data_IF_370862793810
#
_entry.id   IF_370862793810
#
_cell.length_a   1.000
_cell.length_b   1.000
_cell.length_c   1.000
_cell.angle_alpha   90.00
_cell.angle_beta   90.00
_cell.angle_gamma   90.00
#
_symmetry.space_group_name_H-M   'P 1'
#
loop_
_entity.id
_entity.type
_entity.pdbx_description
1 polymer ?
#
# COMPACT_ATOMS: atom_id res chain seq x y z
N UNK A 1 38.66 12.95 81.28
CA UNK A 1 37.91 11.72 80.64
C UNK A 1 36.94 11.59 80.39
N UNK A 2 36.58 12.54 79.27
CA UNK A 2 35.68 12.59 78.45
C UNK A 2 35.26 11.52 77.48
N UNK A 3 34.11 10.67 77.51
CA UNK A 3 33.40 9.94 75.91
C UNK A 3 32.82 10.69 75.16
N UNK A 4 33.41 10.97 74.23
CA UNK A 4 32.10 11.38 73.14
C UNK A 4 31.56 10.39 72.61
N UNK A 5 30.15 10.54 72.48
CA UNK A 5 29.77 9.70 71.59
C UNK A 5 28.90 10.10 70.72
N UNK A 6 29.31 9.23 69.30
CA UNK A 6 29.17 9.70 68.19
C UNK A 6 27.82 9.15 67.58
N UNK A 7 26.75 9.60 67.32
CA UNK A 7 25.38 9.34 66.76
C UNK A 7 25.71 9.39 65.46
N UNK A 8 25.46 8.04 65.04
CA UNK A 8 25.75 7.66 63.76
C UNK A 8 23.81 8.38 63.30
N UNK A 9 23.73 9.09 62.39
CA UNK A 9 22.39 9.34 61.67
C UNK A 9 22.44 8.60 60.45
N UNK A 10 21.19 7.89 59.86
CA UNK A 10 21.36 6.57 59.12
C UNK A 10 20.04 7.49 58.45
N UNK A 11 20.47 8.42 57.74
CA UNK A 11 19.01 9.09 56.53
C UNK A 11 18.83 8.17 55.48
N UNK A 12 17.91 7.29 55.35
CA UNK A 12 16.94 6.61 54.82
C UNK A 12 16.73 6.90 53.69
N UNK A 13 17.47 7.24 52.36
CA UNK A 13 17.08 8.10 51.06
C UNK A 13 15.64 6.69 50.60
N UNK A 14 14.84 7.40 50.19
CA UNK A 14 13.42 6.16 50.18
C UNK A 14 13.44 7.03 48.60
N UNK A 15 14.38 6.26 47.49
CA UNK A 15 13.78 6.63 46.30
C UNK A 15 12.72 5.81 45.98
N UNK A 16 11.62 6.39 46.15
CA UNK A 16 10.63 6.72 45.23
C UNK A 16 10.47 6.26 43.58
N UNK A 17 10.91 5.17 43.06
CA UNK A 17 10.74 4.91 41.67
C UNK A 17 9.31 5.16 41.07
N UNK A 18 9.19 6.31 41.07
CA UNK A 18 7.73 6.47 40.03
C UNK A 18 8.17 6.04 38.58
N UNK A 19 7.78 4.48 38.56
CA UNK A 19 8.18 4.24 37.45
C UNK A 19 6.74 5.06 36.37
N UNK A 20 7.58 5.92 35.41
CA UNK A 20 6.86 6.54 34.11
C UNK A 20 6.61 5.14 33.38
N UNK A 21 5.33 4.58 33.45
CA UNK A 21 4.40 4.19 31.84
C UNK A 21 5.11 4.47 31.17
N UNK A 22 6.14 4.40 30.44
CA UNK A 22 6.02 4.49 28.59
C UNK A 22 4.76 4.44 28.01
N UNK A 23 4.16 5.19 27.84
CA UNK A 23 3.16 5.20 26.94
C UNK A 23 3.39 4.52 25.88
N UNK A 24 2.56 2.88 25.68
CA UNK A 24 3.04 2.29 24.52
C UNK A 24 2.91 3.21 23.47
N UNK A 25 4.57 3.94 22.73
CA UNK A 25 4.23 4.42 21.06
C UNK A 25 4.06 4.00 20.24
N UNK A 26 4.08 2.26 20.16
CA UNK A 26 3.91 1.55 19.43
C UNK A 26 2.27 1.18 18.99
N UNK A 27 1.44 1.51 19.64
CA UNK A 27 -0.13 1.53 19.35
C UNK A 27 -0.87 2.69 19.78
N UNK A 28 -1.52 2.79 18.86
CA UNK A 28 -3.11 3.86 18.62
C UNK A 28 -4.21 2.69 19.56
N UNK A 29 -4.68 3.17 20.19
CA UNK A 29 -5.87 2.05 20.70
C UNK A 29 -6.90 2.95 21.39
N UNK A 30 -7.71 2.71 20.58
CA UNK A 30 -9.22 3.31 21.33
C UNK A 30 -10.19 2.18 22.14
N UNK A 31 -10.12 2.95 23.70
CA UNK A 31 -11.04 1.64 24.10
C UNK A 31 -12.49 1.65 24.38
N UNK A 32 -13.04 2.47 23.61
CA UNK A 32 -14.42 2.22 23.36
C UNK A 32 -14.99 1.18 22.22
N UNK A 33 -13.84 0.44 21.33
CA UNK A 33 -13.47 -0.64 20.72
C UNK A 33 -13.17 -1.30 21.34
N UNK A 34 -12.65 -1.66 22.09
CA UNK A 34 -11.51 -2.47 23.04
C UNK A 34 -11.51 -4.23 22.91
N UNK A 35 -13.05 -4.58 22.93
CA UNK A 35 -13.14 -5.85 22.24
C UNK A 35 -13.12 -6.52 21.18
N UNK A 36 -13.36 -5.56 19.89
CA UNK A 36 -13.32 -5.33 18.59
C UNK A 36 -11.64 -5.55 18.03
N UNK A 37 -10.90 -4.49 19.02
CA UNK A 37 -9.28 -4.36 18.72
C UNK A 37 -8.81 -5.69 19.05
N UNK A 38 -9.48 -6.47 20.41
CA UNK A 38 -8.63 -7.72 20.73
C UNK A 38 -8.91 -8.77 20.02
N UNK A 39 -9.93 -9.13 19.60
CA UNK A 39 -10.56 -9.43 18.16
C UNK A 39 -9.53 -9.29 17.05
N UNK A 40 -9.60 -8.78 16.75
CA UNK A 40 -9.06 -8.14 15.46
C UNK A 40 -7.28 -8.51 15.84
N UNK A 41 -6.62 -7.97 16.49
CA UNK A 41 -5.29 -8.46 17.20
C UNK A 41 -5.16 -9.94 17.33
N UNK A 42 -5.79 -10.71 18.20
CA UNK A 42 -6.03 -12.03 18.12
C UNK A 42 -5.91 -12.57 16.44
N UNK A 43 -6.85 -11.97 15.34
CA UNK A 43 -6.87 -12.76 14.14
C UNK A 43 -5.66 -12.47 13.30
N UNK A 44 -5.42 -10.95 13.54
CA UNK A 44 -4.06 -10.88 12.46
C UNK A 44 -2.92 -11.83 12.81
N UNK A 45 -2.47 -11.93 14.47
CA UNK A 45 -1.50 -12.54 15.03
C UNK A 45 -1.59 -14.07 14.70
N UNK A 46 -3.05 -14.60 14.41
CA UNK A 46 -3.33 -16.20 14.02
C UNK A 46 -2.95 -16.14 12.64
N UNK A 47 -3.47 -15.27 11.83
CA UNK A 47 -2.64 -14.92 10.16
C UNK A 47 -1.18 -15.16 10.51
N UNK A 48 -0.93 -14.41 10.65
CA UNK A 48 0.88 -14.23 10.79
C UNK A 48 1.33 -15.64 11.27
N UNK A 49 0.76 -16.32 12.49
CA UNK A 49 1.34 -17.56 12.95
C UNK A 49 0.95 -18.79 11.74
N UNK A 50 -0.01 -18.61 10.89
CA UNK A 50 -0.25 -19.48 10.21
C UNK A 50 0.34 -19.47 8.74
N UNK A 51 1.06 -18.36 8.58
CA UNK A 51 2.02 -18.25 7.62
C UNK A 51 3.04 -17.97 7.74
N UNK A 52 3.61 -18.11 8.49
CA UNK A 52 4.83 -18.20 8.98
C UNK A 52 5.57 -16.58 8.53
N UNK A 53 4.97 -15.46 8.70
CA UNK A 53 5.23 -14.02 9.02
C UNK A 53 5.60 -13.73 9.88
N UNK A 54 7.01 -12.81 9.64
CA UNK A 54 8.02 -12.73 10.62
C UNK A 54 7.26 -10.98 11.32
N UNK A 55 7.11 -10.25 11.02
CA UNK A 55 6.17 -8.87 11.26
C UNK A 55 5.11 -8.21 10.13
N UNK A 56 4.26 -7.46 10.75
CA UNK A 56 3.36 -6.56 10.06
C UNK A 56 3.44 -5.37 11.00
N UNK A 57 2.30 -4.83 10.32
CA UNK A 57 1.28 -3.90 10.95
C UNK A 57 -0.38 -3.50 10.22
N UNK A 58 -1.02 -3.18 11.13
CA UNK A 58 -2.13 -3.16 11.15
C UNK A 58 -2.85 -1.77 11.68
N UNK A 59 -4.11 -1.30 10.96
CA UNK A 59 -4.69 -0.36 11.54
C UNK A 59 -6.49 -0.11 11.41
N UNK A 60 -7.15 0.16 11.69
CA UNK A 60 -8.42 0.09 11.41
C UNK A 60 -8.40 1.98 12.21
N UNK A 61 -9.26 2.39 10.83
CA UNK A 61 -10.00 3.97 11.16
C UNK A 61 -11.08 3.27 11.03
N UNK A 62 -11.99 4.56 11.57
CA UNK A 62 -13.65 4.46 11.83
C UNK A 62 -14.24 5.64 12.08
N UNK A 63 -15.25 6.32 11.04
CA UNK A 63 -16.09 7.47 11.56
C UNK A 63 -14.32 8.80 11.62
N UNK A 64 -13.68 8.83 10.49
CA UNK A 64 -12.48 9.48 10.25
C UNK A 64 -11.85 9.59 11.30
N UNK A 65 -11.44 8.29 12.21
CA UNK A 65 -10.13 8.23 13.20
C UNK A 65 -9.80 7.11 13.21
N UNK A 66 -8.17 6.94 13.57
CA UNK A 66 -7.73 5.67 13.84
C UNK A 66 -7.84 5.47 15.30
N UNK A 67 -8.59 4.20 15.20
CA UNK A 67 -9.11 3.90 16.60
C UNK A 67 -8.52 2.60 16.88
N UNK A 68 -7.49 2.22 15.82
CA UNK A 68 -6.37 1.10 16.35
C UNK A 68 -5.47 1.00 15.15
N UNK A 69 -3.92 1.08 15.46
CA UNK A 69 -2.47 0.69 15.00
C UNK A 69 -1.79 0.73 15.48
N UNK A 70 -1.29 -1.17 15.47
CA UNK A 70 0.25 -1.74 16.19
C UNK A 70 0.55 -2.48 15.00
N UNK A 71 2.01 -1.91 15.37
CA UNK A 71 3.04 -3.39 14.52
C UNK A 71 2.98 -4.63 15.37
N UNK A 72 2.98 -5.50 15.42
CA UNK A 72 3.58 -6.94 15.35
C UNK A 72 4.37 -8.11 14.82
N UNK A 73 5.10 -9.08 16.16
CA UNK A 73 6.73 -9.30 15.53
C UNK A 73 7.56 -8.52 15.11
N UNK A 74 8.25 -9.00 13.88
CA UNK A 74 9.89 -8.64 14.24
C UNK A 74 10.06 -7.83 12.59
N UNK A 75 10.20 -6.90 12.84
CA UNK A 75 10.80 -5.89 11.32
C UNK A 75 12.13 -6.68 10.73
N UNK A 76 13.02 -7.01 11.57
CA UNK A 76 14.50 -7.45 11.53
C UNK A 76 14.35 -8.80 12.21
N UNK A 77 14.27 -10.05 11.73
CA UNK A 77 14.28 -11.48 12.23
C UNK A 77 15.65 -11.54 12.59
N UNK A 78 16.38 -11.21 11.85
CA UNK A 78 18.43 -11.87 12.01
C UNK A 78 18.37 -10.76 13.34
N UNK A 79 18.11 -9.63 13.20
CA UNK A 79 18.67 -8.57 14.40
C UNK A 79 17.37 -8.80 15.52
N UNK A 80 16.87 -9.31 15.72
CA UNK A 80 15.94 -9.30 16.54
C UNK A 80 15.10 -7.70 17.09
N UNK A 81 15.05 -7.20 15.90
CA UNK A 81 14.22 -5.60 15.66
C UNK A 81 12.75 -5.75 15.86
N UNK A 82 11.91 -5.64 16.51
CA UNK A 82 10.51 -5.64 17.07
C UNK A 82 9.57 -4.45 15.70
N UNK A 83 8.77 -5.07 15.43
CA UNK A 83 7.72 -4.62 14.67
C UNK A 83 6.97 -3.29 15.17
N UNK A 84 7.38 -2.18 14.29
CA UNK A 84 6.42 -0.97 14.94
C UNK A 84 4.87 -0.36 13.62
N UNK A 85 4.13 0.13 14.09
CA UNK A 85 3.39 0.47 13.31
C UNK A 85 3.83 1.37 12.14
N UNK A 86 5.26 2.43 12.43
CA UNK A 86 5.73 3.46 11.97
C UNK A 86 6.73 2.36 10.39
N UNK A 87 7.16 1.36 10.90
CA UNK A 87 8.00 0.41 9.69
C UNK A 87 7.40 0.42 8.26
N UNK A 88 8.10 0.64 7.07
CA UNK A 88 7.71 1.09 5.69
C UNK A 88 7.99 -0.32 5.42
N UNK A 89 6.89 -1.66 5.05
CA UNK A 89 6.74 -2.43 4.29
C UNK A 89 6.47 -2.05 2.54
N UNK A 90 6.79 -3.16 1.99
CA UNK A 90 6.25 -3.31 0.38
C UNK A 90 4.46 -3.57 -0.01
N UNK A 91 4.23 -2.92 -0.19
CA UNK A 91 2.68 -2.61 -0.59
C UNK A 91 2.29 -3.70 -1.98
N UNK A 92 3.01 -3.78 -2.40
CA UNK A 92 2.64 -4.34 -3.74
C UNK A 92 1.38 -4.17 -4.55
N UNK A 93 0.66 -4.12 -5.17
CA UNK A 93 -0.28 -3.82 -6.15
C UNK A 93 -1.05 -3.03 -5.43
N UNK A 94 -0.88 -2.12 -4.40
CA UNK A 94 -1.73 -1.01 -3.82
C UNK A 94 -0.47 -0.33 -4.02
N UNK A 95 -0.02 -0.23 -4.27
CA UNK A 95 1.12 0.93 -5.23
C UNK A 95 0.12 1.50 -6.37
N UNK A 96 -0.42 0.88 -6.94
CA UNK A 96 -1.77 1.00 -7.97
C UNK A 96 -2.76 2.60 -7.96
N UNK A 97 -2.79 2.32 -6.55
CA UNK A 97 -4.02 3.62 -5.82
C UNK A 97 -3.40 4.75 -5.99
N UNK A 98 -2.17 5.21 -5.63
CA UNK A 98 -1.39 6.16 -5.81
C UNK A 98 -1.02 6.42 -6.41
N UNK A 99 -0.67 5.73 -7.73
CA UNK A 99 -0.70 5.79 -8.67
C UNK A 99 -1.91 6.67 -9.64
N UNK A 100 -2.80 5.99 -9.39
CA UNK A 100 -4.05 6.56 -10.42
C UNK A 100 -5.04 7.68 -9.67
N UNK A 101 -4.02 8.00 -8.02
CA UNK A 101 -4.86 9.37 -7.75
C UNK A 101 -3.99 10.45 -8.11
N UNK A 102 -2.64 9.84 -8.06
CA UNK A 102 -1.82 10.69 -9.40
C UNK A 102 -2.17 11.80 -10.68
N UNK A 103 -2.53 10.35 -11.25
CA UNK A 103 -3.35 10.68 -13.09
C UNK A 103 -4.66 11.89 -12.97
N UNK A 104 -6.00 11.08 -11.98
CA UNK A 104 -6.80 11.78 -12.12
C UNK A 104 -6.49 13.28 -11.36
N UNK A 105 -5.72 13.42 -10.81
CA UNK A 105 -5.15 14.98 -10.46
C UNK A 105 -4.52 15.89 -11.36
N UNK A 106 -3.81 14.82 -12.40
CA UNK A 106 -3.33 15.41 -13.25
C UNK A 106 -4.12 15.32 -14.48
N UNK A 107 -5.48 14.76 -14.69
CA UNK A 107 -6.33 14.75 -15.53
C UNK A 107 -7.07 15.97 -15.15
N UNK A 108 -7.57 16.61 -13.88
CA UNK A 108 -8.42 17.54 -13.02
C UNK A 108 -7.73 19.03 -13.23
N UNK A 109 -5.99 18.82 -13.26
CA UNK A 109 -5.15 19.77 -13.72
C UNK A 109 -5.19 20.78 -15.45
N UNK A 110 -6.21 19.26 -16.01
CA UNK A 110 -5.84 19.42 -17.38
C UNK A 110 -4.09 19.18 -18.03
N UNK A 111 -3.37 18.43 -17.55
CA UNK A 111 -1.94 18.47 -17.53
C UNK A 111 -2.08 17.22 -18.48
N UNK A 112 -3.36 16.02 -18.13
CA UNK A 112 -2.99 14.65 -19.35
C UNK A 112 -4.55 15.02 -19.61
N UNK A 113 -4.99 14.49 -20.93
CA UNK A 113 -6.07 14.18 -21.39
C UNK A 113 -6.03 12.35 -21.85
N UNK A 114 -7.51 12.22 -20.48
CA UNK A 114 -7.37 10.55 -20.86
C UNK A 114 -7.98 10.47 -22.45
N UNK A 115 -8.47 10.68 -23.35
CA UNK A 115 -8.22 10.30 -24.61
C UNK A 115 -7.31 10.91 -25.52
N UNK A 116 -6.20 11.03 -24.97
CA UNK A 116 -4.79 11.31 -25.67
C UNK A 116 -4.62 9.81 -25.99
N UNK A 117 -3.65 9.65 -26.69
CA UNK A 117 -2.99 8.62 -27.11
C UNK A 117 -1.57 8.47 -26.13
N UNK A 118 -0.68 7.42 -25.82
CA UNK A 118 0.39 6.76 -25.17
C UNK A 118 1.30 7.74 -26.01
N UNK A 119 1.49 7.51 -27.64
CA UNK A 119 2.34 8.14 -28.32
C UNK A 119 2.51 9.76 -28.26
N UNK A 120 1.48 10.75 -27.94
CA UNK A 120 1.10 11.72 -27.78
C UNK A 120 2.17 12.34 -26.71
N UNK A 121 2.74 11.73 -25.45
CA UNK A 121 3.24 12.01 -24.12
C UNK A 121 4.78 11.28 -24.25
N UNK A 122 5.22 10.21 -24.97
CA UNK A 122 5.88 9.33 -25.45
C UNK A 122 5.85 8.88 -26.62
N UNK A 123 6.60 9.79 -27.38
CA UNK A 123 6.69 9.92 -29.21
C UNK A 123 7.20 8.79 -29.89
N UNK A 124 8.46 8.28 -28.57
CA UNK A 124 8.82 7.20 -29.04
C UNK A 124 8.49 5.24 -28.63
N UNK A 125 7.40 5.97 -28.27
CA UNK A 125 6.23 4.54 -27.97
C UNK A 125 5.93 4.29 -29.25
N UNK A 126 5.89 2.87 -29.80
CA UNK A 126 5.63 1.90 -30.89
C UNK A 126 3.76 2.38 -31.86
N UNK A 127 3.60 2.70 -32.56
CA UNK A 127 2.30 2.72 -33.00
C UNK A 127 1.54 0.73 -33.00
N UNK A 128 0.49 1.10 -32.36
CA UNK A 128 -0.34 0.22 -32.11
C UNK A 128 -1.18 -0.46 -33.26
N UNK A 129 -1.70 -1.20 -33.43
CA UNK A 129 -3.28 -1.50 -34.09
C UNK A 129 -4.09 -0.59 -33.77
N UNK A 130 -4.37 -1.03 -32.63
CA UNK A 130 -5.20 0.02 -31.94
C UNK A 130 -5.12 1.53 -31.04
N UNK A 131 -5.98 2.22 -31.13
CA UNK A 131 -5.50 3.65 -30.62
C UNK A 131 -5.76 3.16 -29.31
N UNK A 132 -4.11 3.51 -28.41
CA UNK A 132 -3.95 3.20 -26.84
C UNK A 132 -4.36 4.45 -26.03
N UNK A 133 -5.48 5.04 -26.03
CA UNK A 133 -5.74 5.88 -25.06
C UNK A 133 -5.35 5.69 -23.60
N UNK A 134 -4.81 6.94 -22.97
CA UNK A 134 -4.46 6.75 -21.68
C UNK A 134 -5.83 6.67 -20.54
N UNK A 135 -6.89 6.16 -21.03
CA UNK A 135 -8.02 6.32 -19.92
C UNK A 135 -8.37 4.29 -19.84
N UNK A 136 -7.55 3.90 -20.74
CA UNK A 136 -7.61 2.46 -20.59
C UNK A 136 -6.65 1.67 -19.52
N UNK A 137 -5.52 2.47 -19.58
CA UNK A 137 -4.37 1.95 -18.23
C UNK A 137 -4.73 2.02 -16.99
N UNK A 138 -5.08 2.62 -16.50
CA UNK A 138 -6.07 2.51 -14.70
C UNK A 138 -6.61 1.22 -14.84
N UNK A 139 -7.99 1.27 -15.84
CA UNK A 139 -8.59 0.03 -15.73
C UNK A 139 -7.87 -1.25 -16.17
N UNK A 140 -6.76 -1.40 -16.15
CA UNK A 140 -6.28 -2.88 -17.32
C UNK A 140 -6.76 -3.03 -18.29
N UNK A 141 -7.50 -2.35 -19.20
CA UNK A 141 -8.46 -2.33 -20.28
C UNK A 141 -7.45 -2.30 -21.60
N UNK A 142 -6.22 -1.68 -21.68
CA UNK A 142 -5.61 -1.70 -22.60
C UNK A 142 -5.24 -2.38 -23.96
N UNK A 143 -5.60 -3.61 -23.72
CA UNK A 143 -4.82 -4.91 -24.09
C UNK A 143 -3.32 -5.38 -24.17
N UNK A 144 -2.98 -4.27 -23.25
CA UNK A 144 -1.32 -4.58 -23.07
C UNK A 144 -1.59 -6.15 -22.15
N UNK A 145 -0.51 -6.81 -22.61
CA UNK A 145 -0.50 -8.53 -21.68
C UNK A 145 -0.09 -8.61 -20.33
N UNK A 146 -0.07 -9.30 -19.76
CA UNK A 146 0.17 -9.60 -18.40
C UNK A 146 2.10 -9.43 -18.31
N UNK A 147 2.13 -9.49 -17.39
CA UNK A 147 3.75 -9.93 -16.92
C UNK A 147 3.88 -11.43 -17.01
N UNK A 148 4.95 -12.00 -17.46
CA UNK A 148 5.33 -13.05 -16.81
C UNK A 148 5.65 -12.94 -15.71
N UNK A 149 6.51 -14.56 -15.07
CA UNK A 149 7.57 -14.47 -13.93
C UNK A 149 8.63 -13.66 -13.71
N UNK A 150 9.43 -13.87 -14.73
CA UNK A 150 10.63 -12.94 -15.19
C UNK A 150 10.59 -11.88 -15.49
N UNK A 151 9.51 -11.39 -15.62
CA UNK A 151 9.51 -9.76 -15.82
C UNK A 151 8.86 -8.99 -14.69
N UNK A 152 8.37 -9.40 -13.63
CA UNK A 152 7.65 -8.67 -12.39
C UNK A 152 8.62 -8.78 -11.59
N UNK A 153 9.82 -9.59 -11.93
CA UNK A 153 11.53 -9.42 -10.66
C UNK A 153 12.15 -9.58 -11.84
N UNK A 154 12.78 -8.20 -12.37
CA UNK A 154 13.99 -8.06 -13.39
C UNK A 154 15.34 -8.21 -12.64
N UNK A 155 16.13 -8.90 -13.09
CA UNK A 155 17.47 -9.22 -12.04
C UNK A 155 18.28 -7.97 -12.23
N UNK A 156 19.01 -7.58 -11.29
CA UNK A 156 20.19 -6.72 -10.68
C UNK A 156 19.93 -4.98 -11.01
N UNK A 157 20.02 -4.03 -11.50
CA UNK A 157 19.71 -2.82 -11.15
C UNK A 157 18.84 -2.04 -12.40
N UNK A 158 17.22 -1.36 -11.67
CA UNK A 158 16.88 -1.46 -12.90
C UNK A 158 16.05 0.00 -12.27
N UNK A 159 16.89 1.18 -12.74
CA UNK A 159 17.07 2.30 -11.95
C UNK A 159 15.80 3.32 -12.03
N UNK A 160 14.62 2.93 -13.33
CA UNK A 160 13.70 4.25 -13.95
C UNK A 160 12.52 2.62 -14.71
N UNK A 161 11.47 4.18 -14.37
CA UNK A 161 10.37 3.46 -15.05
C UNK A 161 9.94 3.23 -16.74
N UNK A 162 10.94 3.57 -17.41
CA UNK A 162 11.95 3.51 -18.64
C UNK A 162 12.48 2.22 -18.66
N UNK A 163 13.23 1.97 -17.61
CA UNK A 163 13.48 0.50 -17.83
C UNK A 163 12.96 -0.20 -17.80
N UNK A 164 11.37 -0.43 -17.42
CA UNK A 164 10.42 -1.15 -17.04
C UNK A 164 9.80 -1.42 -18.43
N UNK A 165 9.39 -0.14 -18.80
CA UNK A 165 8.70 -0.32 -20.68
C UNK A 165 9.47 -1.40 -21.35
N UNK A 166 11.05 -1.07 -21.51
CA UNK A 166 11.39 -1.97 -22.57
C UNK A 166 11.01 -3.40 -22.40
N UNK A 167 10.44 -3.97 -21.50
CA UNK A 167 10.33 -5.67 -21.64
C UNK A 167 8.95 -5.46 -22.23
N UNK A 168 8.20 -4.63 -22.76
CA UNK A 168 6.75 -4.95 -23.18
C UNK A 168 6.33 -3.86 -24.45
N UNK A 169 6.81 -2.63 -24.40
CA UNK A 169 6.81 -1.49 -25.42
C UNK A 169 6.48 -1.69 -26.77
N UNK A 170 7.46 -3.05 -26.95
CA UNK A 170 7.60 -3.75 -28.64
C UNK A 170 6.29 -4.59 -28.73
N UNK A 171 5.81 -5.26 -27.95
CA UNK A 171 4.59 -6.44 -28.03
C UNK A 171 3.09 -5.88 -28.56
N UNK A 172 2.55 -6.62 -29.82
CA UNK A 172 1.77 -5.94 -29.86
C UNK A 172 0.49 -6.32 -28.77
N UNK A 173 -0.79 -5.40 -28.94
CA UNK A 173 -1.34 -5.65 -28.10
C UNK A 173 -2.39 -7.55 -27.99
N UNK A 174 -3.00 -7.95 -26.79
CA UNK A 174 -3.84 -8.75 -27.14
C UNK A 174 -4.95 -8.75 -27.07
N UNK A 175 -5.37 -7.59 -27.28
CA UNK A 175 -6.83 -7.20 -28.01
C UNK A 175 -7.05 -5.81 -28.15
N UNK A 176 -8.34 -4.85 -28.26
CA UNK A 176 -8.52 -4.00 -28.76
C UNK A 176 -8.82 -3.50 -27.11
N UNK A 177 -8.29 -2.19 -26.98
CA UNK A 177 -8.74 -1.45 -25.57
C UNK A 177 -9.94 -1.41 -25.79
N UNK A 178 -10.49 -1.55 -23.93
CA UNK A 178 -12.11 -1.78 -23.76
C UNK A 178 -12.87 -2.69 -23.69
N UNK A 179 -11.95 -4.03 -24.48
CA UNK A 179 -12.76 -4.99 -24.79
C UNK A 179 -12.64 -6.18 -23.64
N UNK A 180 -11.39 -6.48 -23.15
CA UNK A 180 -11.15 -6.78 -21.81
C UNK A 180 -10.28 -6.55 -20.72
N UNK A 181 -10.49 -6.63 -19.94
CA UNK A 181 -9.31 -6.27 -18.30
C UNK A 181 -8.66 -7.25 -17.69
N UNK A 182 -7.54 -7.10 -18.15
CA UNK A 182 -6.33 -8.01 -17.92
C UNK A 182 -5.61 -7.03 -17.08
N UNK A 183 -5.09 -7.44 -15.76
CA UNK A 183 -4.68 -7.22 -14.62
C UNK A 183 -3.03 -7.11 -15.13
N UNK A 184 -2.23 -6.45 -15.29
CA UNK A 184 -0.97 -6.22 -15.27
C UNK A 184 0.13 -4.83 -14.94
N UNK A 185 1.08 -5.16 -14.25
CA UNK A 185 1.53 -4.05 -13.85
C UNK A 185 2.27 -2.98 -15.06
N UNK A 186 2.13 -3.55 -16.43
CA UNK A 186 2.67 -2.42 -17.90
C UNK A 186 1.76 -1.44 -17.77
N UNK A 187 0.26 -1.79 -17.48
CA UNK A 187 -0.38 -0.55 -17.32
C UNK A 187 -0.18 0.63 -16.50
N UNK A 188 0.20 -0.13 -14.88
CA UNK A 188 0.46 1.12 -14.72
C UNK A 188 1.56 1.39 -14.56
N UNK A 189 2.55 0.95 -14.86
CA UNK A 189 3.99 1.42 -15.34
C UNK A 189 3.96 2.56 -16.19
N UNK A 190 3.18 2.01 -17.92
CA UNK A 190 3.16 2.85 -18.82
C UNK A 190 2.44 4.19 -18.24
N UNK A 191 1.72 4.71 -16.91
CA UNK A 191 0.81 5.63 -17.18
C UNK A 191 1.63 6.44 -16.11
N UNK A 192 2.64 5.48 -15.38
CA UNK A 192 3.83 6.39 -14.57
C UNK A 192 4.55 6.64 -15.55
N UNK A 193 5.43 6.17 -16.81
CA UNK A 193 5.91 6.97 -17.16
C UNK A 193 5.63 7.83 -17.91
N UNK A 194 3.79 7.96 -18.46
CA UNK A 194 3.31 9.14 -19.13
C UNK A 194 3.34 10.13 -18.42
N UNK A 195 2.89 10.49 -17.07
CA UNK A 195 3.00 11.37 -16.27
C UNK A 195 4.17 11.69 -15.60
N UNK A 196 5.35 11.35 -15.98
CA UNK A 196 6.48 11.29 -15.90
C UNK A 196 7.38 12.67 -17.24
N UNK A 197 6.82 12.05 -18.00
CA UNK A 197 6.73 12.66 -19.67
C UNK A 197 5.99 13.91 -19.40
N UNK A 198 4.30 13.61 -19.09
CA UNK A 198 3.68 15.26 -19.44
C UNK A 198 4.39 16.51 -18.36
N UNK A 199 4.99 16.05 -17.15
CA UNK A 199 5.20 16.61 -16.11
C UNK A 199 6.85 17.16 -15.93
N UNK A 200 7.48 16.56 -16.85
CA UNK A 200 8.72 16.30 -16.49
C UNK A 200 9.25 16.43 -14.87
N UNK A 201 8.55 15.74 -14.30
CA UNK A 201 9.23 15.62 -12.72
C UNK A 201 8.89 13.39 -12.97
N UNK A 202 9.67 13.30 -11.51
CA UNK A 202 9.90 11.82 -11.29
C UNK A 202 8.51 11.52 -10.86
N UNK A 203 8.40 10.21 -10.89
CA UNK A 203 7.34 9.67 -9.93
C UNK A 203 6.95 10.11 -8.41
N UNK A 204 8.71 9.62 -7.87
CA UNK A 204 8.80 9.92 -6.45
C UNK A 204 8.13 11.25 -6.07
N UNK A 205 8.82 12.15 -6.95
CA UNK A 205 8.02 13.53 -6.73
C UNK A 205 6.81 14.07 -6.84
N UNK A 206 6.28 13.27 -7.92
CA UNK A 206 4.95 13.28 -8.05
C UNK A 206 3.97 12.73 -6.97
N UNK A 207 4.30 11.75 -6.65
CA UNK A 207 4.21 10.63 -5.35
C UNK A 207 3.83 11.85 -4.01
N UNK A 208 5.18 12.54 -3.78
CA UNK A 208 5.18 13.74 -2.98
C UNK A 208 4.37 14.63 -2.48
N UNK A 209 4.48 15.41 -4.17
CA UNK A 209 3.28 16.71 -4.44
C UNK A 209 2.18 16.25 -4.12
N UNK A 210 1.57 15.12 -4.84
CA UNK A 210 0.18 14.76 -5.18
C UNK A 210 -0.82 14.08 -4.06
N UNK A 211 0.51 13.34 -3.24
CA UNK A 211 -0.55 12.49 -2.02
C UNK A 211 0.22 12.68 -1.09
N UNK A 212 1.81 12.30 -1.00
CA UNK A 212 1.86 12.04 0.61
C UNK A 212 2.43 13.43 1.54
N UNK A 213 3.01 14.57 0.64
CA UNK A 213 2.66 15.94 1.44
C UNK A 213 1.42 16.10 2.00
N UNK A 214 0.53 16.04 1.04
CA UNK A 214 -0.92 16.63 0.83
C UNK A 214 -1.60 16.13 2.03
N UNK A 215 -2.18 14.49 2.32
CA UNK A 215 -2.17 13.92 2.94
C UNK A 215 -1.40 13.25 4.70
N UNK A 216 -0.43 13.95 4.62
CA UNK A 216 0.46 13.61 5.83
C UNK A 216 0.80 12.42 5.79
N UNK A 217 1.36 11.03 4.75
CA UNK A 217 1.59 9.95 4.77
C UNK A 217 3.08 9.93 4.88
N UNK A 218 3.58 10.30 6.01
CA UNK A 218 4.78 10.42 6.40
C UNK A 218 6.04 9.07 6.52
N UNK A 219 5.43 7.93 6.01
CA UNK A 219 5.68 6.50 6.11
C UNK A 219 5.09 6.11 4.81
N UNK A 220 5.28 6.95 3.57
CA UNK A 220 4.73 6.17 2.39
C UNK A 220 5.71 6.70 1.24
N UNK A 221 6.76 5.95 0.24
CA UNK A 221 7.59 6.55 -0.34
C UNK A 221 7.59 5.38 -1.42
N UNK A 222 8.42 6.00 -2.54
CA UNK A 222 8.99 4.73 -3.33
C UNK A 222 10.11 3.84 -2.94
N UNK A 223 10.60 3.00 -2.61
CA UNK A 223 11.47 1.99 -2.67
C UNK A 223 12.63 2.08 -3.11
N UNK A 224 13.59 2.38 -2.63
CA UNK A 224 15.00 2.55 -3.87
C UNK A 224 15.79 1.32 -2.42
N UNK A 225 16.03 0.19 -3.49
CA UNK A 225 16.88 -0.94 -2.77
C UNK A 225 18.14 -0.88 -2.52
N UNK A 226 18.94 -0.06 -3.34
CA UNK A 226 20.18 0.60 -3.47
C UNK A 226 20.75 1.37 -2.27
N UNK A 227 19.73 2.22 -1.11
CA UNK A 227 20.08 3.24 -0.56
C UNK A 227 19.56 2.68 0.86
N UNK A 228 19.74 2.96 1.92
CA UNK A 228 19.49 2.83 3.37
C UNK A 228 18.05 3.73 3.45
N UNK A 229 17.43 3.40 3.91
CA UNK A 229 15.79 3.90 4.21
C UNK A 229 15.33 3.93 5.62
N UNK A 230 15.34 4.67 6.70
CA UNK A 230 14.90 4.40 7.62
C UNK A 230 13.92 4.19 8.27
N UNK A 231 12.80 3.26 8.97
CA UNK A 231 12.03 2.49 9.15
C UNK A 231 11.65 1.12 8.18
N UNK A 232 12.61 1.12 7.17
CA UNK A 232 12.23 0.00 6.20
C UNK A 232 12.60 -1.56 7.07
N UNK A 233 11.72 -2.62 7.16
CA UNK A 233 11.78 -3.54 7.30
C UNK A 233 12.73 -4.68 6.31
N UNK A 234 13.02 -5.40 6.85
CA UNK A 234 13.88 -6.88 6.38
C UNK A 234 12.54 -7.40 5.76
N UNK A 235 12.92 -8.10 4.38
CA UNK A 235 12.32 -8.79 3.37
C UNK A 235 12.45 -9.63 3.41
N UNK A 236 11.47 -10.73 3.78
CA UNK A 236 11.74 -12.14 3.66
C UNK A 236 10.49 -12.76 2.92
N UNK A 237 10.89 -14.27 2.57
CA UNK A 237 10.64 -15.28 1.30
C UNK A 237 10.21 -16.54 1.71
N UNK A 238 9.44 -17.66 1.44
CA UNK A 238 9.59 -18.45 1.48
C UNK A 238 10.27 -19.41 0.46
N UNK A 239 11.53 -20.69 0.71
CA UNK A 239 11.91 -21.67 0.26
C UNK A 239 10.97 -22.80 -0.19
N UNK A 240 11.30 -23.73 -1.11
CA UNK A 240 10.38 -24.41 -1.52
C UNK A 240 10.21 -25.81 0.00
N UNK A 241 10.70 -25.32 0.59
CA UNK A 241 10.25 -26.54 2.30
C UNK A 241 9.49 -25.13 3.11
N UNK A 242 9.09 -24.46 2.52
CA UNK A 242 8.41 -23.66 3.59
C UNK A 242 9.17 -22.90 4.92
N UNK A 243 10.69 -22.62 4.70
CA UNK A 243 11.43 -21.65 5.73
C UNK A 243 11.64 -20.77 5.55
N UNK A 244 10.96 -19.51 6.07
CA UNK A 244 11.19 -17.96 5.76
C UNK A 244 12.76 -17.84 5.60
N UNK A 245 13.17 -17.63 4.69
CA UNK A 245 14.62 -17.24 4.49
C UNK A 245 14.59 -15.58 4.03
N UNK A 246 15.64 -14.52 3.76
CA UNK A 246 15.69 -13.12 3.55
C UNK A 246 14.94 -13.37 1.90
N UNK A 247 14.60 -12.44 1.35
CA UNK A 247 14.09 -12.53 0.24
C UNK A 247 15.37 -12.15 -0.37
N UNK A 248 15.33 -12.64 -2.19
CA UNK A 248 16.39 -11.83 -2.31
C UNK A 248 16.10 -10.25 -3.07
N UNK A 249 17.57 -10.08 -3.56
CA UNK A 249 17.58 -8.59 -3.83
C UNK A 249 16.72 -7.84 -4.67
N UNK A 250 15.93 -7.20 -4.76
CA UNK A 250 15.22 -7.08 -5.79
C UNK A 250 15.00 -5.24 -6.07
N UNK A 251 15.19 -5.00 -6.92
CA UNK A 251 15.20 -3.47 -7.60
C UNK A 251 13.91 -3.17 -8.29
N UNK A 252 12.94 -2.32 -7.26
CA UNK A 252 11.65 -2.41 -7.78
C UNK A 252 11.82 -0.69 -8.55
N UNK A 253 12.08 -0.01 -8.40
CA UNK A 253 12.61 1.40 -8.94
C UNK A 253 11.79 1.46 -10.74
N UNK A 254 12.25 0.06 -11.65
CA UNK A 254 11.31 0.25 -12.05
C UNK A 254 10.10 -0.02 -12.85
N UNK A 255 9.22 -0.50 -11.72
CA UNK A 255 7.88 -0.98 -11.54
C UNK A 255 7.45 -0.06 -10.44
N UNK A 256 8.16 1.19 -10.46
CA UNK A 256 7.53 2.15 -8.82
C UNK A 256 5.99 2.12 -9.01
N UNK A 257 5.72 2.76 -10.33
CA UNK A 257 4.43 2.86 -10.37
C UNK A 257 3.05 1.71 -9.61
N UNK A 258 3.41 0.45 -9.88
CA UNK A 258 2.29 -0.70 -9.94
C UNK A 258 2.85 -1.36 -8.87
N UNK A 259 4.25 -1.61 -8.40
CA UNK A 259 4.75 -2.63 -6.84
C UNK A 259 5.86 -1.83 -6.31
N UNK A 260 6.17 -0.33 -6.52
CA UNK A 260 7.37 -0.42 -5.93
C UNK A 260 7.42 0.91 -4.82
N UNK A 261 6.42 0.88 -3.85
CA UNK A 261 5.60 1.97 -2.87
C UNK A 261 5.89 0.81 -1.05
N UNK A 262 6.24 1.56 -0.54
CA UNK A 262 6.86 1.54 0.53
C UNK A 262 5.47 2.02 1.70
N UNK A 263 4.94 1.71 2.36
CA UNK A 263 4.49 1.97 2.95
C UNK A 263 3.74 1.49 4.64
N UNK A 264 3.16 2.02 5.26
CA UNK A 264 2.24 0.81 6.44
C UNK A 264 0.86 0.71 6.37
N UNK A 265 0.36 0.45 7.15
CA UNK A 265 -1.25 0.09 7.81
C UNK A 265 -1.41 1.55 8.33
N UNK A 266 -1.18 2.02 8.55
CA UNK A 266 -1.37 3.39 9.36
C UNK A 266 -1.48 4.83 8.26
N UNK A 267 -0.54 4.34 7.32
CA UNK A 267 -0.69 5.33 6.12
C UNK A 267 -1.90 5.17 5.01
N UNK A 268 -1.85 3.75 4.59
CA UNK A 268 -3.54 3.47 4.31
C UNK A 268 -4.29 3.63 4.85
N UNK A 269 -4.58 3.98 5.92
CA UNK A 269 -6.03 3.62 6.62
C UNK A 269 -5.92 5.26 6.89
N UNK A 270 -5.18 5.67 6.99
CA UNK A 270 -4.88 7.72 6.47
C UNK A 270 -5.40 8.38 4.83
N UNK A 271 -5.08 7.27 4.15
CA UNK A 271 -5.89 7.37 2.73
C UNK A 271 -6.95 7.28 2.43
N UNK A 272 -7.42 6.03 3.01
CA UNK A 272 -9.16 5.69 3.10
C UNK A 272 -9.68 6.47 3.77
N UNK A 273 -9.15 7.50 4.77
CA UNK A 273 -10.00 8.68 5.51
C UNK A 273 -9.98 9.65 4.77
N UNK A 274 -8.76 9.87 4.18
CA UNK A 274 -8.78 11.33 3.48
C UNK A 274 -9.77 10.90 2.09
N UNK A 275 -9.80 9.65 1.46
CA UNK A 275 -10.86 9.78 0.29
C UNK A 275 -11.97 9.86 0.68
N UNK A 276 -12.65 9.75 1.64
CA UNK A 276 -14.43 9.32 2.43
C UNK A 276 -14.37 10.54 2.69
N UNK A 277 -13.50 11.54 3.64
CA UNK A 277 -13.90 12.63 4.63
C UNK A 277 -12.55 14.11 3.68
N UNK A 278 -11.72 13.69 2.88
CA UNK A 278 -11.03 15.36 2.98
C UNK A 278 -11.92 16.67 2.04
N UNK A 279 -11.75 17.37 2.04
CA UNK A 279 -11.37 18.39 1.25
C UNK A 279 -10.94 18.26 -0.10
N UNK A 280 -9.29 17.63 -0.10
CA UNK A 280 -8.53 17.24 -1.04
C UNK A 280 -9.33 16.76 -2.17
N UNK A 281 -9.97 15.56 -2.03
CA UNK A 281 -11.01 14.98 -2.97
C UNK A 281 -12.06 15.48 -3.32
N UNK A 282 -12.77 16.22 -4.43
CA UNK A 282 -13.49 17.16 -4.22
C UNK A 282 -14.92 15.16 -4.76
N UNK A 283 -16.17 15.60 -4.56
CA UNK A 283 -16.98 14.49 -5.18
C UNK A 283 -16.91 14.32 -6.29
N UNK A 284 -16.77 14.76 -7.34
CA UNK A 284 -16.23 14.02 -9.20
C UNK A 284 -15.23 13.93 -9.33
N UNK A 285 -13.86 14.04 -8.54
CA UNK A 285 -12.91 12.75 -8.31
C UNK A 285 -13.61 11.69 -7.76
N UNK A 286 -13.69 11.65 -6.28
CA UNK A 286 -14.36 10.63 -5.41
C UNK A 286 -15.48 9.45 -6.46
N UNK A 287 -15.87 9.89 -7.08
CA UNK A 287 -17.08 9.31 -8.62
C UNK A 287 -15.90 8.73 -9.37
N UNK A 288 -15.55 9.75 -10.26
CA UNK A 288 -14.08 9.02 -10.91
C UNK A 288 -13.35 8.26 -10.77
N UNK A 289 -12.87 8.33 -9.25
CA UNK A 289 -11.81 7.03 -8.41
C UNK A 289 -12.57 5.59 -8.67
N UNK A 290 -13.70 5.52 -8.43
CA UNK A 290 -14.55 4.34 -8.09
C UNK A 290 -15.97 3.93 -9.19
N UNK A 291 -15.76 5.10 -10.42
CA UNK A 291 -16.14 4.85 -11.76
C UNK A 291 -15.70 3.40 -12.18
N UNK A 292 -16.82 2.32 -12.37
CA UNK A 292 -16.29 1.19 -13.49
C UNK A 292 -16.19 1.39 -14.56
N UNK A 293 -15.15 1.24 -15.31
CA UNK A 293 -15.16 1.60 -16.79
C UNK A 293 -16.26 0.48 -17.68
N UNK A 294 -16.80 1.06 -18.43
CA UNK A 294 -17.70 0.12 -19.43
C UNK A 294 -16.66 -1.01 -20.75
N UNK A 295 -17.22 -2.11 -20.89
CA UNK A 295 -16.17 -3.06 -21.76
C UNK A 295 -17.18 -3.62 -22.78
N UNK A 296 -16.49 -3.64 -23.66
CA UNK A 296 -17.35 -4.21 -25.11
C UNK A 296 -18.15 -5.58 -24.38
N UNK A 297 -19.43 -5.45 -25.42
CA UNK A 297 -20.78 -6.00 -24.99
C UNK A 297 -21.54 -5.32 -23.42
N UNK A 298 -21.15 -4.17 -23.11
CA UNK A 298 -21.64 -3.64 -22.16
C UNK A 298 -21.89 -4.16 -20.56
N UNK A 299 -21.06 -5.33 -20.52
CA UNK A 299 -20.29 -5.11 -19.48
C UNK A 299 -19.54 -4.29 -18.43
N UNK A 300 -19.69 -4.25 -17.22
CA UNK A 300 -18.46 -3.26 -16.37
C UNK A 300 -17.96 -4.11 -15.41
N UNK A 301 -16.61 -3.67 -15.50
CA UNK A 301 -15.34 -3.54 -15.13
C UNK A 301 -15.62 -4.03 -13.46
N UNK A 302 -15.01 -5.10 -13.18
CA UNK A 302 -14.75 -4.89 -11.14
C UNK A 302 -14.18 -4.00 -10.58
N UNK A 303 -13.50 -3.52 -11.62
CA UNK A 303 -12.24 -2.76 -11.21
C UNK A 303 -12.27 -0.94 -11.44
N UNK A 304 -11.88 -0.13 -10.70
CA UNK A 304 -11.72 1.28 -10.87
C UNK A 304 -10.35 2.03 -10.44
N UNK A 305 -9.61 1.89 -11.17
CA UNK A 305 -8.61 2.97 -10.65
C UNK A 305 -7.61 1.88 -9.75
N UNK A 306 -7.52 0.82 -9.89
CA UNK A 306 -6.94 0.20 -8.59
C UNK A 306 -7.55 -0.47 -8.01
N UNK A 307 -9.08 -0.22 -7.55
CA UNK A 307 -9.78 -0.44 -6.76
C UNK A 307 -10.63 -1.76 -7.07
N UNK A 308 -11.25 -2.60 -6.25
CA UNK A 308 -11.76 -3.82 -6.50
C UNK A 308 -13.37 -3.47 -6.00
N UNK A 309 -14.12 -3.27 -6.76
CA UNK A 309 -15.49 -2.73 -6.36
C UNK A 309 -16.55 -4.01 -6.04
N UNK A 310 -16.93 -4.13 -4.66
CA UNK A 310 -17.21 -5.68 -4.47
C UNK A 310 -18.43 -5.34 -3.45
N UNK A 311 -19.13 -6.16 -2.93
CA UNK A 311 -20.45 -6.17 -2.14
C UNK A 311 -19.79 -7.40 -0.81
N UNK A 312 -20.02 -6.96 0.11
CA UNK A 312 -19.71 -8.01 1.10
C UNK A 312 -21.02 -9.14 1.24
N UNK A 313 -21.32 -10.06 2.60
CA UNK A 313 -22.01 -11.01 2.43
C UNK A 313 -23.69 -10.33 2.52
N UNK A 314 -23.57 -9.69 3.80
CA UNK A 314 -24.85 -8.52 3.75
C UNK A 314 -25.41 -7.30 3.27
N UNK A 315 -24.85 -7.35 1.53
CA UNK A 315 -24.76 -6.23 0.60
C UNK A 315 -24.40 -4.98 0.90
N UNK A 316 -23.38 -4.78 1.82
CA UNK A 316 -22.58 -3.73 1.96
C UNK A 316 -21.73 -3.04 1.10
N UNK A 317 -21.64 -2.37 0.46
CA UNK A 317 -20.72 -2.00 -0.62
C UNK A 317 -19.13 -1.74 -0.01
N UNK A 318 -18.19 -2.25 -0.71
CA UNK A 318 -17.09 -2.39 -0.26
C UNK A 318 -16.00 -1.85 -1.63
N UNK A 319 -14.94 -1.60 -0.96
CA UNK A 319 -13.81 -0.96 -2.01
C UNK A 319 -12.87 -1.40 -1.75
N UNK A 320 -11.81 -2.31 -2.14
CA UNK A 320 -10.64 -2.85 -1.80
C UNK A 320 -9.69 -3.21 -2.78
N UNK A 321 -8.34 -3.02 -2.53
CA UNK A 321 -6.95 -3.18 -2.75
C UNK A 321 -6.04 -3.55 -2.11
N UNK A 322 -5.70 -4.91 -3.02
CA UNK A 322 -4.60 -6.09 -2.01
C UNK A 322 -3.93 -6.09 -2.94
N UNK A 323 -2.45 -6.44 -2.47
CA UNK A 323 -1.11 -6.54 -3.34
C UNK A 323 0.13 -7.75 -2.61
N UNK A 324 0.85 -8.68 -3.58
CA UNK A 324 1.49 -9.08 -2.72
C UNK A 324 2.89 -8.80 -4.25
N UNK A 325 4.05 -9.00 -3.29
CA UNK A 325 5.52 -8.44 -4.22
C UNK A 325 6.39 -9.51 -3.08
N UNK A 326 7.46 -10.11 -4.33
CA UNK A 326 8.81 -10.16 -3.33
C UNK A 326 9.19 -9.54 -1.62
N UNK A 327 8.96 -10.04 -0.91
CA UNK A 327 9.15 -10.08 0.48
C UNK A 327 8.16 -8.53 1.20
N UNK A 328 6.97 -8.35 0.45
CA UNK A 328 6.00 -7.85 1.21
C UNK A 328 4.66 -8.29 0.30
N UNK A 329 3.29 -7.83 1.20
CA UNK A 329 1.91 -7.55 0.83
C UNK A 329 1.29 -6.53 1.64
N UNK A 330 0.36 -6.47 0.99
CA UNK A 330 -0.90 -5.55 2.05
C UNK A 330 -2.03 -5.88 1.47
N UNK A 331 -2.81 -4.94 1.91
CA UNK A 331 -4.36 -4.88 1.52
C UNK A 331 -4.99 -3.60 2.40
N UNK A 332 -5.82 -3.16 1.81
CA UNK A 332 -6.99 -1.53 2.12
C UNK A 332 -8.60 -2.27 1.91
N UNK A 333 -8.93 -1.93 2.93
CA UNK A 333 -10.80 -2.00 2.39
C UNK A 333 -11.17 -1.05 3.15
N UNK A 334 -12.13 -0.47 2.32
CA UNK A 334 -13.01 0.24 2.94
C UNK A 334 -14.61 -0.04 2.88
N UNK A 335 -15.11 0.24 3.45
CA UNK A 335 -16.96 0.79 3.96
C UNK A 335 -17.24 2.05 3.58
N UNK A 336 -17.93 2.46 2.94
CA UNK A 336 -17.77 4.06 2.57
C UNK A 336 -18.86 4.61 3.48
N UNK A 337 -20.25 4.21 3.40
CA UNK A 337 -21.58 4.12 4.15
C UNK A 337 -21.32 3.79 5.66
N UNK A 338 -20.58 3.18 6.22
CA UNK A 338 -19.75 2.54 7.19
C UNK A 338 -18.99 3.28 8.03
N UNK A 339 -17.96 4.26 6.87
CA UNK A 339 -17.10 5.05 7.24
C UNK A 339 -15.61 4.20 8.15
N UNK A 340 -15.77 3.45 7.37
CA UNK A 340 -14.57 1.89 8.44
C UNK A 340 -13.79 1.63 7.11
N UNK A 341 -12.46 2.12 7.94
CA UNK A 341 -10.89 1.33 7.41
C UNK A 341 -11.03 0.32 7.64
N UNK A 342 -9.86 -0.63 7.01
CA UNK A 342 -9.09 -1.34 7.54
C UNK A 342 -7.71 -1.56 6.35
N UNK A 343 -6.33 -1.80 6.87
CA UNK A 343 -5.54 -1.67 6.43
C UNK A 343 -4.64 -2.70 7.03
N UNK A 344 -3.40 -3.26 6.42
CA UNK A 344 -2.49 -3.96 6.69
C UNK A 344 -1.34 -4.20 5.69
N UNK A 345 -0.41 -4.46 6.63
CA UNK A 345 0.96 -4.74 5.69
C UNK A 345 1.86 -5.94 6.07
N UNK A 346 2.43 -6.35 5.44
CA UNK A 346 3.80 -7.76 6.35
C UNK A 346 5.13 -7.61 5.58
N UNK A 347 5.94 -8.18 5.95
CA UNK A 347 7.08 -8.42 5.53
C UNK A 347 8.11 -9.68 4.73
N UNK A 348 6.35 -10.32 4.39
CA UNK A 348 6.92 -11.31 3.67
C UNK A 348 6.02 -11.52 2.94
N UNK A 349 7.08 -12.36 1.59
CA UNK A 349 5.70 -12.63 0.07
C UNK A 349 4.64 -13.60 0.53
N UNK A 350 3.65 -13.42 0.12
CA UNK A 350 1.67 -13.85 0.50
C UNK A 350 1.44 -14.49 -0.62
N UNK A 351 1.61 -14.03 -1.09
CA UNK A 351 0.80 -14.73 -2.94
C UNK A 351 -0.50 -14.28 -2.44
N UNK A 352 -1.12 -15.69 -2.78
CA UNK A 352 -2.65 -15.60 -2.77
C UNK A 352 -3.23 -15.65 -0.95
N UNK A 353 -2.17 -15.88 -0.17
CA UNK A 353 -2.96 -16.04 1.31
C UNK A 353 -2.64 -14.88 1.86
N UNK A 354 -4.05 -14.15 1.59
CA UNK A 354 -4.12 -12.50 2.07
C UNK A 354 -5.05 -12.68 3.16
N UNK A 355 -4.89 -11.85 4.44
CA UNK A 355 -5.49 -11.93 5.67
C UNK A 355 -7.34 -11.85 5.70
N UNK A 356 -8.04 -12.43 5.94
CA UNK A 356 -9.84 -12.37 6.22
C UNK A 356 -10.18 -11.21 6.32
N UNK A 357 -9.36 -10.02 5.79
CA UNK A 357 -9.69 -8.30 6.31
C UNK A 357 -11.45 -8.48 6.02
N UNK A 358 -12.28 -9.17 5.83
CA UNK A 358 -13.69 -9.37 5.85
C UNK A 358 -14.54 -9.79 7.00
N UNK A 359 -13.17 -10.96 7.66
CA UNK A 359 -14.04 -11.19 9.44
C UNK A 359 -13.63 -9.83 10.03
N UNK A 360 -11.97 -9.50 9.73
CA UNK A 360 -12.05 -8.31 10.88
C UNK A 360 -13.27 -7.20 10.65
N UNK A 361 -13.27 -7.02 9.28
CA UNK A 361 -14.75 -6.09 9.22
C UNK A 361 -15.69 -6.36 10.30
N UNK A 362 -16.63 -7.39 9.82
CA UNK A 362 -17.10 -7.73 11.05
C UNK A 362 -17.06 -7.29 12.38
N UNK A 363 -15.81 -7.34 12.87
CA UNK A 363 -16.08 -6.69 14.22
C UNK A 363 -16.45 -5.35 14.56
N UNK A 364 -16.69 -4.68 13.28
CA UNK A 364 -16.61 -3.55 13.90
C UNK A 364 -17.89 -2.55 13.35
N UNK A 365 -18.67 -3.92 12.63
CA UNK A 365 -19.85 -3.59 11.81
C UNK A 365 -21.35 -4.08 12.43
N UNK A 366 -21.68 -3.37 12.95
CA UNK A 366 -22.82 -3.97 13.36
C UNK A 366 -24.24 -4.79 12.39
N UNK A 367 -24.87 -5.40 12.83
CA UNK A 367 -25.86 -6.55 12.15
C UNK A 367 -26.85 -5.74 12.07
#
# INVERSE_FOLDING_TARGET
>A
MIKSFSVLIIVAILLVFGGCKKKNTNSIYDNSYKDEIELTRKDFMSYMARNHIPGGNIAIAKEGNIIYSEGIGLASKDLDVPMTRHNLLRIGDVSQLFTSIIYLKLVEEGILDPDSTVQHYIPEYPETDFKLALKYLPYHTSGIRKQGPSESELPGLNPSIQKGLESFMNDDLTSPPGWYEEVSMFNTNLLGAVMERATKKKFPVLLKEYVTDTLQLANTIVDNSVVPIEGRADFYDQNMLGQVINAPFHDTRYKAPSFGILSNAEDLAKLGIAILESDYFSEEFTEKLFEPCNLYGNYKSKMANGWILTIDEQGRDVNASSGSVMGGGAAILMYPEEELVIAYAVNLTIGNNMLPVFEIANHFLQD
#
